data_IF_345609283533
#
_entry.id   IF_345609283533
#
_cell.length_a   1.000
_cell.length_b   1.000
_cell.length_c   1.000
_cell.angle_alpha   90.00
_cell.angle_beta   90.00
_cell.angle_gamma   90.00
#
_symmetry.space_group_name_H-M   'P 1'
#
loop_
_entity.id
_entity.type
_entity.pdbx_description
1 polymer ?
#
# COMPACT_ATOMS: atom_id res chain seq x y z
N UNK A 1 9.46 -44.50 1.94
CA UNK A 1 8.49 -43.73 1.88
C UNK A 1 8.20 -43.14 2.75
N UNK A 2 8.92 -42.09 3.52
CA UNK A 2 8.63 -41.56 4.66
C UNK A 2 8.53 -40.63 4.83
N UNK A 3 6.92 -39.98 4.76
CA UNK A 3 6.74 -38.34 4.66
C UNK A 3 7.26 -37.93 5.66
N UNK A 4 8.50 -36.46 5.39
CA UNK A 4 8.51 -35.87 5.94
C UNK A 4 7.12 -34.37 6.46
N UNK A 5 6.55 -34.22 6.96
CA UNK A 5 5.65 -33.32 7.86
C UNK A 5 6.39 -32.27 8.07
N UNK A 6 6.49 -30.83 6.85
CA UNK A 6 7.29 -29.76 6.73
C UNK A 6 6.24 -29.23 7.78
N UNK A 7 6.56 -28.63 9.24
CA UNK A 7 5.75 -27.64 10.17
C UNK A 7 5.78 -26.31 9.93
N UNK A 8 4.57 -25.87 9.34
CA UNK A 8 4.65 -24.59 9.43
C UNK A 8 5.25 -24.01 10.81
N UNK A 9 6.08 -22.61 10.45
CA UNK A 9 6.02 -21.94 11.99
C UNK A 9 5.30 -21.21 12.45
N UNK A 10 5.37 -21.72 13.72
CA UNK A 10 4.24 -21.25 14.89
C UNK A 10 4.24 -19.52 14.29
N UNK A 11 2.83 -19.18 14.70
CA UNK A 11 2.72 -17.81 15.14
C UNK A 11 2.91 -17.42 16.57
N UNK A 12 4.50 -16.61 16.15
CA UNK A 12 4.64 -16.06 17.15
C UNK A 12 3.53 -14.98 17.68
N UNK A 13 2.98 -15.35 19.01
CA UNK A 13 2.24 -14.27 19.83
C UNK A 13 3.21 -13.64 20.39
N UNK A 14 2.48 -11.63 20.06
CA UNK A 14 2.66 -10.95 21.08
C UNK A 14 0.78 -10.15 21.29
N UNK A 15 0.75 -9.77 21.77
CA UNK A 15 -0.62 -9.90 22.46
C UNK A 15 -1.51 -8.60 21.20
N UNK A 16 -2.08 -9.17 20.31
CA UNK A 16 -2.86 -8.63 19.19
C UNK A 16 -4.49 -8.25 20.48
N UNK A 17 -4.47 -7.09 20.38
CA UNK A 17 -5.89 -6.49 21.00
C UNK A 17 -7.02 -7.41 21.16
N UNK A 18 -7.85 -7.76 21.75
CA UNK A 18 -8.73 -8.50 21.56
C UNK A 18 -9.58 -8.05 20.30
N UNK A 19 -10.61 -8.70 19.41
CA UNK A 19 -10.65 -8.25 17.97
C UNK A 19 -11.51 -7.13 18.56
N UNK A 20 -11.34 -5.93 18.08
CA UNK A 20 -12.76 -5.01 17.84
C UNK A 20 -13.77 -5.31 16.89
N UNK A 21 -15.15 -5.04 17.72
CA UNK A 21 -16.33 -5.44 16.95
C UNK A 21 -16.05 -4.91 15.65
N UNK A 22 -14.97 -5.16 14.60
CA UNK A 22 -15.68 -4.38 13.59
C UNK A 22 -16.83 -4.95 12.46
N UNK A 23 -17.81 -4.19 12.28
CA UNK A 23 -18.89 -4.74 11.52
C UNK A 23 -18.68 -5.35 10.55
N UNK A 24 -19.08 -7.01 10.70
CA UNK A 24 -18.72 -7.69 9.11
C UNK A 24 -20.50 -7.51 8.89
N UNK A 25 -20.58 -7.29 7.77
CA UNK A 25 -21.81 -7.30 6.81
C UNK A 25 -22.51 -8.70 7.10
N UNK A 26 -23.60 -8.45 7.22
CA UNK A 26 -24.64 -10.28 6.70
C UNK A 26 -24.19 -10.67 5.60
N UNK A 27 -23.93 -10.11 4.45
CA UNK A 27 -23.12 -10.59 2.78
C UNK A 27 -22.09 -9.67 2.41
N UNK A 28 -20.90 -9.86 1.67
CA UNK A 28 -20.47 -9.31 1.31
C UNK A 28 -20.74 -8.06 0.46
N UNK A 29 -20.08 -6.93 0.88
CA UNK A 29 -20.36 -5.77 -0.25
C UNK A 29 -19.40 -5.57 -2.14
N UNK A 30 -19.39 -6.49 -2.33
CA UNK A 30 -18.56 -6.73 -3.54
C UNK A 30 -19.20 -5.44 -4.56
N UNK A 31 -18.36 -4.52 -5.43
CA UNK A 31 -18.76 -3.67 -5.13
C UNK A 31 -18.28 -4.04 -7.03
N UNK A 32 -19.47 -3.49 -8.25
CA UNK A 32 -19.09 -3.38 -10.07
C UNK A 32 -18.28 -1.76 -9.81
N UNK A 33 -17.16 -1.36 -9.99
CA UNK A 33 -16.83 0.21 -10.55
C UNK A 33 -16.61 0.15 -11.71
N UNK A 34 -15.30 1.02 -11.75
CA UNK A 34 -14.38 1.26 -13.07
C UNK A 34 -13.13 1.61 -12.03
N UNK A 35 -11.93 1.38 -12.58
CA UNK A 35 -10.53 1.60 -12.49
C UNK A 35 -9.96 2.52 -12.87
N UNK A 36 -9.04 3.12 -13.10
CA UNK A 36 -8.08 4.11 -13.94
C UNK A 36 -7.20 3.54 -14.46
N UNK A 37 -6.57 3.05 -15.52
CA UNK A 37 -5.54 1.95 -15.51
C UNK A 37 -4.75 2.95 -16.72
N UNK A 38 -3.45 2.68 -16.56
CA UNK A 38 -2.13 3.16 -17.62
C UNK A 38 -3.06 3.07 -19.20
N UNK A 39 -2.80 4.56 -19.51
CA UNK A 39 -3.38 4.84 -21.17
C UNK A 39 -1.61 4.59 -22.00
N UNK A 40 -1.60 4.13 -22.65
CA UNK A 40 0.01 3.64 -23.51
C UNK A 40 -0.85 5.19 -24.62
N UNK A 41 0.55 5.75 -25.12
CA UNK A 41 0.57 7.00 -25.98
C UNK A 41 0.21 6.22 -27.31
N UNK A 42 -0.55 6.88 -28.32
CA UNK A 42 -0.91 6.60 -29.55
C UNK A 42 0.61 6.39 -30.43
N UNK A 43 1.14 7.08 -30.31
CA UNK A 43 2.55 7.23 -30.69
C UNK A 43 3.75 5.73 -30.56
N UNK A 44 3.23 5.43 -29.47
CA UNK A 44 4.06 4.43 -28.95
C UNK A 44 5.40 4.77 -28.05
N UNK A 45 5.53 5.98 -27.92
CA UNK A 45 6.56 6.59 -26.96
C UNK A 45 6.19 6.01 -25.45
N UNK A 46 7.40 5.80 -24.81
CA UNK A 46 7.31 5.84 -23.52
C UNK A 46 6.62 7.22 -22.37
N UNK A 47 5.96 6.60 -21.71
CA UNK A 47 5.35 7.83 -20.65
C UNK A 47 6.30 9.03 -20.40
N UNK A 48 6.08 10.26 -20.34
CA UNK A 48 6.87 10.93 -20.04
C UNK A 48 7.22 11.32 -18.68
N UNK A 49 8.25 11.84 -18.06
CA UNK A 49 8.65 11.72 -16.59
C UNK A 49 7.58 12.46 -15.93
N UNK A 50 6.96 12.20 -14.75
CA UNK A 50 6.71 13.30 -13.46
C UNK A 50 7.56 13.95 -12.63
N UNK A 51 7.87 15.21 -12.55
CA UNK A 51 8.87 16.07 -11.88
C UNK A 51 7.63 16.68 -10.71
N UNK A 52 8.50 16.66 -9.63
CA UNK A 52 8.23 17.15 -7.97
C UNK A 52 7.96 18.60 -8.33
N UNK A 53 7.09 19.41 -7.59
CA UNK A 53 7.13 20.25 -8.21
C UNK A 53 6.23 21.29 -9.06
N UNK A 54 6.07 20.32 -9.97
CA UNK A 54 5.15 20.48 -11.36
C UNK A 54 3.89 19.62 -11.61
N UNK A 55 3.24 20.38 -10.99
CA UNK A 55 1.61 19.59 -11.04
C UNK A 55 1.37 19.29 -12.47
N UNK A 56 1.26 20.38 -13.50
CA UNK A 56 1.09 19.78 -14.97
C UNK A 56 1.39 18.60 -15.11
N UNK A 57 2.77 17.77 -14.74
CA UNK A 57 3.27 16.65 -15.20
C UNK A 57 2.89 15.36 -14.31
N UNK A 58 1.75 15.81 -13.38
CA UNK A 58 1.11 14.33 -13.20
C UNK A 58 -0.47 14.08 -13.79
N UNK A 59 -0.91 15.23 -14.33
CA UNK A 59 -1.94 14.88 -14.82
C UNK A 59 -1.88 14.13 -16.09
N UNK A 60 -2.49 12.58 -16.55
CA UNK A 60 -2.03 11.86 -17.38
C UNK A 60 -3.19 10.99 -17.66
N UNK A 61 -3.86 10.75 -19.14
CA UNK A 61 -5.12 10.16 -19.51
C UNK A 61 -4.66 8.61 -19.00
N UNK A 62 -5.88 8.18 -18.80
CA UNK A 62 -6.19 6.54 -18.49
C UNK A 62 -6.99 6.24 -18.70
N UNK A 63 -7.05 4.89 -18.97
CA UNK A 63 -7.91 3.69 -20.07
C UNK A 63 -8.89 3.17 -18.40
N UNK A 64 -9.75 3.60 -18.18
CA UNK A 64 -10.81 3.02 -17.39
C UNK A 64 -11.64 1.74 -17.93
N UNK A 65 -11.61 0.85 -16.97
CA UNK A 65 -11.70 -0.69 -17.13
C UNK A 65 -12.60 -1.39 -15.79
N UNK A 66 -13.55 -1.48 -16.49
CA UNK A 66 -15.02 -1.97 -15.54
C UNK A 66 -14.85 -3.30 -14.77
N UNK A 67 -14.40 -3.28 -13.52
CA UNK A 67 -13.92 -4.35 -12.59
C UNK A 67 -15.57 -4.74 -11.04
N UNK A 68 -14.62 -5.66 -11.00
CA UNK A 68 -15.49 -6.18 -9.53
C UNK A 68 -14.45 -6.27 -8.15
N UNK A 69 -14.90 -5.10 -7.34
CA UNK A 69 -13.77 -5.26 -6.10
C UNK A 69 -14.45 -5.97 -5.38
N UNK A 70 -13.69 -7.23 -4.70
CA UNK A 70 -14.47 -7.90 -3.17
C UNK A 70 -14.05 -7.61 -2.27
N UNK A 71 -15.16 -7.59 -1.77
CA UNK A 71 -15.29 -6.68 0.01
C UNK A 71 -14.71 -8.58 0.62
N UNK A 72 -13.74 -7.93 1.81
CA UNK A 72 -13.12 -9.01 2.30
C UNK A 72 -13.63 -9.28 3.94
N UNK A 73 -14.77 -8.04 4.21
CA UNK A 73 -15.31 -8.14 5.44
C UNK A 73 -15.52 -9.63 6.07
N UNK A 74 -15.05 -10.28 7.07
CA UNK A 74 -15.13 -11.32 7.83
C UNK A 74 -13.92 -11.87 7.54
N UNK A 75 -13.23 -11.81 6.24
CA UNK A 75 -11.73 -12.66 6.29
C UNK A 75 -10.65 -11.66 6.03
N UNK A 76 -11.09 -10.85 6.77
CA UNK A 76 -9.25 -9.91 6.31
C UNK A 76 -8.05 -9.98 6.77
N UNK A 77 -8.01 -11.37 8.02
CA UNK A 77 -6.62 -11.90 8.31
C UNK A 77 -6.52 -13.07 7.39
N UNK A 78 -7.65 -13.73 6.47
CA UNK A 78 -6.95 -14.68 5.63
C UNK A 78 -5.86 -14.33 4.39
N UNK A 79 -5.58 -13.11 4.78
CA UNK A 79 -4.64 -12.46 3.96
C UNK A 79 -3.49 -12.22 4.24
N UNK A 80 -2.01 -12.70 3.38
CA UNK A 80 -0.99 -11.97 4.19
C UNK A 80 -0.14 -11.75 3.09
N UNK A 81 0.74 -10.93 3.67
CA UNK A 81 2.23 -10.35 2.75
C UNK A 81 3.08 -11.50 1.63
N UNK A 82 3.13 -12.29 2.19
CA UNK A 82 3.91 -12.97 1.50
C UNK A 82 3.30 -13.63 0.45
N UNK A 83 2.15 -14.31 0.29
CA UNK A 83 1.07 -14.93 -0.64
C UNK A 83 0.30 -13.50 -1.22
N UNK A 84 -0.37 -13.23 -0.98
CA UNK A 84 -0.78 -12.09 -1.35
C UNK A 84 -0.73 -10.36 -1.81
N UNK A 85 0.57 -10.22 -1.10
CA UNK A 85 1.26 -8.76 -1.24
C UNK A 85 0.46 -7.64 -0.56
N UNK A 86 -0.35 -7.76 -0.06
CA UNK A 86 -1.27 -7.12 0.87
C UNK A 86 -1.50 -8.23 2.41
N UNK A 87 -1.69 -7.70 3.50
CA UNK A 87 -2.31 -7.90 4.77
C UNK A 87 -2.83 -7.10 5.66
N UNK A 88 -3.90 -7.23 6.94
CA UNK A 88 -4.54 -6.79 7.24
C UNK A 88 -4.75 -6.95 9.17
N UNK A 89 -4.41 -6.04 9.56
CA UNK A 89 -3.96 -5.90 11.32
C UNK A 89 -5.11 -4.90 11.91
N UNK A 90 -5.73 -6.38 13.51
CA UNK A 90 -6.23 -5.12 14.74
C UNK A 90 -4.97 -4.42 15.26
N UNK A 91 -5.17 -2.89 14.87
CA UNK A 91 -4.39 -1.83 15.60
C UNK A 91 -5.25 -0.95 16.15
N UNK A 92 -5.43 -0.62 17.61
CA UNK A 92 -6.10 0.81 18.19
C UNK A 92 -4.54 1.53 18.15
N UNK A 93 -4.62 2.54 17.71
CA UNK A 93 -3.41 3.80 17.90
C UNK A 93 -3.50 4.52 18.69
N UNK A 94 -2.54 5.33 19.38
CA UNK A 94 -2.71 6.53 20.03
C UNK A 94 -2.69 7.48 19.54
N UNK A 95 -2.13 7.77 18.78
CA UNK A 95 -2.60 8.86 18.03
C UNK A 95 -4.14 9.13 16.67
N UNK A 96 -4.93 9.90 17.26
CA UNK A 96 -6.02 9.89 16.85
C UNK A 96 -6.71 10.86 15.55
N UNK A 97 -6.16 11.85 16.03
CA UNK A 97 -6.65 13.16 15.17
C UNK A 97 -5.59 13.33 13.97
N UNK A 98 -4.01 13.32 14.08
CA UNK A 98 -3.02 13.08 13.17
C UNK A 98 -2.84 14.47 12.17
N UNK A 99 -3.20 15.31 13.52
CA UNK A 99 -2.70 16.84 13.09
C UNK A 99 -1.16 17.30 12.71
N UNK A 100 -0.69 16.71 14.17
CA UNK A 100 1.18 17.34 14.03
C UNK A 100 1.64 16.53 14.00
N UNK A 101 2.53 17.04 12.56
CA UNK A 101 3.85 16.12 12.35
C UNK A 101 4.85 15.78 13.28
N UNK A 102 5.26 16.58 14.42
CA UNK A 102 6.09 16.13 15.63
C UNK A 102 5.30 14.92 16.04
N UNK A 103 3.94 15.08 16.86
CA UNK A 103 3.36 14.25 17.50
C UNK A 103 3.32 12.73 16.69
N UNK A 104 2.93 12.78 15.81
CA UNK A 104 3.38 12.02 14.92
C UNK A 104 4.38 11.10 14.61
N UNK A 105 5.95 11.66 14.19
CA UNK A 105 6.88 10.88 14.56
C UNK A 105 6.92 10.41 15.92
N UNK A 106 6.86 11.53 16.70
CA UNK A 106 6.99 10.86 18.31
C UNK A 106 6.20 9.94 18.33
N UNK A 107 4.58 9.76 18.89
CA UNK A 107 3.81 8.75 18.92
C UNK A 107 3.20 7.63 18.12
N UNK A 108 3.08 7.87 16.77
CA UNK A 108 2.56 7.06 16.36
C UNK A 108 3.87 6.36 15.52
N UNK A 109 4.83 6.97 15.28
CA UNK A 109 5.88 5.79 14.32
C UNK A 109 6.95 4.73 15.30
N UNK A 110 6.55 4.82 16.22
CA UNK A 110 7.10 3.94 17.18
C UNK A 110 6.32 2.95 17.43
N UNK A 111 4.70 2.95 17.47
CA UNK A 111 3.71 1.77 16.88
C UNK A 111 4.13 1.37 16.12
N UNK A 112 4.37 2.33 14.82
CA UNK A 112 3.78 1.72 13.79
C UNK A 112 5.41 0.59 13.21
N UNK A 113 6.35 0.84 14.03
CA UNK A 113 7.62 0.12 13.96
C UNK A 113 7.26 -1.35 14.81
N UNK A 114 6.76 -0.94 15.80
CA UNK A 114 6.33 -2.28 16.34
C UNK A 114 5.27 -3.28 15.72
N UNK A 115 4.15 -2.79 15.02
CA UNK A 115 3.41 -3.20 14.17
C UNK A 115 3.73 -4.43 13.11
N UNK A 116 5.01 -3.15 12.69
CA UNK A 116 5.70 -3.83 11.60
C UNK A 116 6.59 -5.19 11.60
N UNK A 117 7.27 -5.14 13.14
CA UNK A 117 8.08 -5.94 13.27
C UNK A 117 7.50 -7.21 13.88
N UNK A 118 6.16 -6.84 14.78
CA UNK A 118 5.48 -8.38 15.29
C UNK A 118 4.66 -8.91 13.55
N UNK A 119 4.34 -7.81 12.58
CA UNK A 119 3.65 -8.48 11.06
C UNK A 119 4.59 -9.49 10.38
N UNK A 120 5.98 -9.05 10.50
CA UNK A 120 6.67 -9.39 9.68
C UNK A 120 8.02 -10.56 9.98
N UNK A 121 8.46 -10.33 11.65
CA UNK A 121 9.46 -10.52 12.08
C UNK A 121 11.06 -9.79 11.93
N UNK A 122 10.89 -8.99 11.38
CA UNK A 122 11.62 -7.92 11.13
C UNK A 122 12.72 -7.69 11.96
N UNK A 123 14.15 -7.79 12.16
CA UNK A 123 14.70 -6.67 13.43
C UNK A 123 14.84 -5.55 13.07
N UNK A 124 14.99 -4.74 12.37
CA UNK A 124 14.88 -2.94 11.41
C UNK A 124 14.00 -2.66 10.71
N UNK A 125 13.37 -1.33 11.72
CA UNK A 125 12.79 -0.85 10.49
C UNK A 125 13.05 0.65 10.57
N UNK A 126 12.68 1.25 9.24
CA UNK A 126 12.91 2.96 9.36
C UNK A 126 11.55 3.38 8.47
N UNK A 127 10.91 4.00 9.21
CA UNK A 127 9.77 4.85 8.50
C UNK A 127 10.54 6.08 7.93
N UNK A 128 10.73 6.70 6.65
CA UNK A 128 11.31 7.63 5.96
C UNK A 128 10.22 8.38 5.54
N UNK A 129 8.89 8.44 5.62
CA UNK A 129 8.23 9.75 5.08
C UNK A 129 6.73 9.02 5.59
N UNK A 130 5.82 9.89 6.00
CA UNK A 130 4.19 10.02 5.75
C UNK A 130 3.28 10.48 4.94
N UNK A 131 2.26 10.35 4.44
CA UNK A 131 1.79 11.31 3.88
C UNK A 131 0.27 10.88 4.30
N UNK A 132 -0.71 11.80 4.30
CA UNK A 132 -2.26 12.36 5.10
C UNK A 132 -2.78 12.69 3.93
N UNK A 133 -3.95 11.88 3.35
CA UNK A 133 -4.81 12.54 2.64
C UNK A 133 -6.14 12.67 3.37
N UNK A 134 -6.62 13.83 3.23
CA UNK A 134 -8.10 14.24 3.52
C UNK A 134 -8.29 15.65 2.75
N UNK A 135 -9.46 15.04 1.98
CA UNK A 135 -10.00 16.14 0.84
C UNK A 135 -10.89 17.19 1.91
N UNK A 136 -11.06 18.36 1.40
CA UNK A 136 -12.38 19.38 2.50
C UNK A 136 -13.45 18.67 1.66
N UNK A 137 -14.85 18.47 2.38
CA UNK A 137 -16.16 18.32 1.86
C UNK A 137 -16.34 19.17 0.95
N UNK A 138 -15.80 20.08 0.58
CA UNK A 138 -16.91 21.62 -0.61
C UNK A 138 -15.97 20.92 -1.64
N UNK A 139 -15.17 20.45 -1.78
CA UNK A 139 -14.50 20.07 -3.42
C UNK A 139 -13.30 21.06 -3.24
N UNK A 140 -12.86 21.80 -2.47
CA UNK A 140 -12.01 23.22 -3.11
C UNK A 140 -10.48 22.47 -2.48
N UNK A 141 -9.61 22.09 -3.34
CA UNK A 141 -8.86 21.60 -3.32
C UNK A 141 -7.42 22.53 -2.99
N UNK A 142 -7.09 22.44 -1.59
CA UNK A 142 -6.71 23.30 -0.74
C UNK A 142 -5.30 22.97 -1.66
N UNK A 143 -3.92 23.70 -2.22
CA UNK A 143 -2.51 23.07 -2.14
C UNK A 143 -2.37 22.03 -1.49
N UNK A 144 -2.44 21.77 -0.14
CA UNK A 144 -2.33 21.28 1.17
C UNK A 144 -3.18 19.82 1.44
N UNK A 145 -4.15 19.82 1.35
CA UNK A 145 -4.98 18.50 1.42
C UNK A 145 -5.56 17.75 -0.29
N UNK A 146 -4.26 16.68 -0.59
CA UNK A 146 -4.68 15.70 -1.08
C UNK A 146 -5.64 15.08 -1.43
N UNK A 147 -6.83 14.55 -1.95
CA UNK A 147 -7.37 13.80 -2.22
C UNK A 147 -6.80 12.12 -1.97
N UNK A 148 -8.17 11.15 -2.32
CA UNK A 148 -7.65 9.96 -2.87
C UNK A 148 -6.94 9.93 -4.68
N UNK A 149 -5.76 8.67 -4.52
CA UNK A 149 -5.35 8.30 -5.41
C UNK A 149 -6.03 7.73 -6.71
N UNK A 150 -6.80 7.93 -7.37
CA UNK A 150 -7.37 7.38 -8.19
C UNK A 150 -7.10 6.14 -9.27
N UNK A 151 -5.88 6.44 -9.62
CA UNK A 151 -4.80 5.57 -10.76
C UNK A 151 -4.50 4.51 -10.08
N UNK A 152 -4.64 2.90 -11.28
CA UNK A 152 -3.77 1.82 -10.52
C UNK A 152 -2.15 2.35 -10.38
N UNK A 153 -1.73 1.97 -9.50
CA UNK A 153 -0.16 2.11 -9.34
C UNK A 153 0.45 1.52 -8.34
N UNK A 154 1.84 1.39 -8.16
CA UNK A 154 2.53 0.86 -7.28
C UNK A 154 3.67 2.09 -6.99
N UNK A 155 3.99 2.24 -5.95
CA UNK A 155 4.85 3.47 -5.22
C UNK A 155 5.93 3.43 -5.60
N UNK A 156 6.49 2.06 -5.94
CA UNK A 156 8.36 2.13 -6.88
C UNK A 156 8.04 0.97 -7.28
N UNK A 157 9.11 1.10 -8.46
CA UNK A 157 9.38 0.39 -9.55
C UNK A 157 10.94 -0.83 -8.46
N UNK A 158 10.73 -2.02 -9.08
CA UNK A 158 12.19 -2.68 -8.80
C UNK A 158 13.21 -2.00 -8.51
N UNK A 159 13.11 -1.27 -9.98
CA UNK A 159 14.74 -0.51 -10.44
C UNK A 159 15.10 0.66 -9.06
N UNK A 160 14.23 1.60 -9.03
CA UNK A 160 13.73 2.70 -8.32
C UNK A 160 14.18 2.20 -6.33
N UNK A 161 13.11 1.05 -6.11
CA UNK A 161 13.56 0.46 -4.97
C UNK A 161 14.57 0.04 -4.38
N UNK A 162 15.89 -0.31 -5.61
CA UNK A 162 17.07 -0.18 -4.60
C UNK A 162 17.90 0.83 -4.26
N UNK A 163 17.38 2.21 -4.48
CA UNK A 163 17.88 3.13 -4.65
C UNK A 163 17.51 3.31 -2.98
N UNK A 164 16.67 2.95 -2.80
CA UNK A 164 15.98 3.86 -1.28
C UNK A 164 16.59 3.39 -0.20
N UNK A 165 17.68 2.50 0.31
CA UNK A 165 18.40 2.03 1.33
C UNK A 165 19.56 2.75 1.15
N UNK A 166 20.68 2.60 -0.10
CA UNK A 166 21.69 4.27 0.14
C UNK A 166 21.06 5.34 0.35
N UNK A 167 19.74 5.71 -0.41
CA UNK A 167 19.31 7.07 0.33
C UNK A 167 19.11 7.29 1.63
N UNK A 168 18.61 6.58 2.05
CA UNK A 168 17.91 6.89 3.25
C UNK A 168 18.57 6.27 4.43
N UNK A 169 19.60 5.84 4.28
CA UNK A 169 20.24 4.68 5.49
C UNK A 169 21.87 4.66 4.56
N UNK A 170 22.41 5.49 4.23
CA UNK A 170 23.86 5.26 3.65
C UNK A 170 24.77 4.48 3.81
N UNK A 171 24.94 4.70 5.65
CA UNK A 171 26.00 4.08 6.60
C UNK A 171 25.73 2.89 6.32
N UNK A 172 24.96 1.84 6.70
CA UNK A 172 24.70 1.04 6.66
C UNK A 172 24.33 0.32 5.54
N UNK A 173 23.88 0.75 4.66
CA UNK A 173 23.33 0.17 3.16
C UNK A 173 24.42 -0.68 2.70
N UNK A 174 25.90 -1.30 2.83
CA UNK A 174 26.39 -1.73 2.22
C UNK A 174 26.17 -3.11 3.06
N UNK A 175 25.18 -3.29 4.17
CA UNK A 175 25.11 -4.44 5.05
C UNK A 175 23.77 -5.04 5.21
N UNK A 176 22.49 -4.01 4.92
CA UNK A 176 21.13 -3.79 4.88
C UNK A 176 21.25 -4.65 3.48
N UNK A 177 21.63 -4.36 2.41
CA UNK A 177 21.35 -4.96 1.21
C UNK A 177 21.79 -6.23 0.92
N UNK A 178 22.52 -7.42 2.56
CA UNK A 178 22.86 -8.11 2.24
C UNK A 178 21.87 -9.53 2.89
N UNK A 179 20.77 -8.58 3.45
CA UNK A 179 19.87 -9.47 3.95
C UNK A 179 18.66 -9.19 2.88
N UNK A 180 17.37 -9.63 3.31
CA UNK A 180 16.00 -9.26 2.58
C UNK A 180 15.88 -7.90 3.28
N UNK A 181 15.48 -7.17 2.27
CA UNK A 181 14.99 -5.78 2.18
C UNK A 181 13.39 -5.84 1.87
N UNK A 182 12.15 -5.28 2.36
CA UNK A 182 11.10 -4.57 1.66
C UNK A 182 10.72 -3.46 2.00
N UNK A 183 9.86 -2.48 1.12
CA UNK A 183 8.93 -1.12 1.24
C UNK A 183 7.78 -2.14 1.74
N UNK A 184 7.32 -1.13 2.72
CA UNK A 184 5.68 -1.73 3.05
C UNK A 184 5.19 -0.40 3.19
N UNK A 185 4.16 -0.09 2.69
CA UNK A 185 3.25 1.17 3.24
C UNK A 185 2.19 0.28 4.56
N UNK A 186 2.32 1.06 5.33
CA UNK A 186 1.22 1.05 6.43
C UNK A 186 0.07 1.98 6.55
N UNK A 187 -1.33 1.45 5.30
CA UNK A 187 -2.21 2.22 5.39
C UNK A 187 -3.10 2.13 6.60
N UNK A 188 -3.70 3.31 7.32
CA UNK A 188 -4.61 3.74 8.26
C UNK A 188 -5.51 4.33 7.95
N UNK A 189 -7.03 3.85 8.11
CA UNK A 189 -8.05 5.13 8.48
C UNK A 189 -8.20 6.11 9.37
N UNK A 190 -8.26 7.15 8.99
CA UNK A 190 -8.73 8.08 10.36
C UNK A 190 -9.77 8.12 10.68
N UNK A 191 -10.74 7.90 9.90
CA UNK A 191 -12.41 7.76 10.29
C UNK A 191 -12.67 6.86 9.56
N UNK A 192 -13.55 6.03 9.57
CA UNK A 192 -14.08 4.61 8.99
C UNK A 192 -14.62 4.97 7.34
N UNK A 193 -14.00 4.16 6.24
CA UNK A 193 -14.25 4.47 5.50
C UNK A 193 -15.39 3.93 4.38
N UNK A 194 -16.21 4.92 4.22
CA UNK A 194 -17.25 4.64 3.09
C UNK A 194 -17.31 4.97 1.64
N UNK A 195 -16.49 6.20 1.13
CA UNK A 195 -16.30 6.84 -0.21
C UNK A 195 -14.62 6.92 0.00
N UNK A 196 -14.15 6.81 -1.54
CA UNK A 196 -13.30 5.98 -2.05
C UNK A 196 -12.71 5.23 -1.06
N UNK A 197 -12.83 4.00 -0.88
CA UNK A 197 -11.93 3.00 -0.63
C UNK A 197 -10.90 2.75 -1.01
N UNK A 198 -9.96 2.52 -0.38
CA UNK A 198 -8.61 1.52 -1.27
C UNK A 198 -9.14 0.19 -1.04
N UNK A 199 -8.47 -0.19 -2.71
CA UNK A 199 -8.19 -1.22 -3.46
C UNK A 199 -7.04 -1.65 -3.43
N UNK A 200 -7.09 -2.69 -3.18
CA UNK A 200 -5.70 -3.67 -3.40
C UNK A 200 -5.69 -5.05 -4.05
N UNK A 201 -4.89 -4.60 -5.33
CA UNK A 201 -4.36 -5.81 -6.24
C UNK A 201 -3.97 -7.37 -5.29
N UNK A 202 -4.54 -8.59 -5.64
CA UNK A 202 -3.50 -9.78 -5.54
C UNK A 202 -2.50 -9.60 -6.69
N UNK A 203 -0.91 -10.06 -5.38
CA UNK A 203 -0.12 -9.56 -6.53
C UNK A 203 0.21 -11.04 -7.19
N UNK A 204 -0.33 -12.14 -7.28
CA UNK A 204 0.17 -13.05 -8.22
C UNK A 204 -0.91 -13.09 -9.38
N UNK A 205 -2.03 -12.12 -9.61
CA UNK A 205 -2.98 -11.70 -10.43
C UNK A 205 -2.45 -10.92 -11.38
N UNK A 206 -1.09 -10.04 -11.03
CA UNK A 206 -0.80 -8.71 -11.58
C UNK A 206 0.51 -9.25 -12.60
N UNK A 207 1.09 -9.52 -13.65
CA UNK A 207 1.67 -9.96 -14.77
C UNK A 207 3.00 -9.02 -14.19
N UNK A 208 4.15 -9.27 -14.28
CA UNK A 208 5.41 -8.00 -14.66
C UNK A 208 5.12 -7.26 -16.10
N UNK A 209 4.89 -8.03 -17.06
CA UNK A 209 4.24 -7.55 -18.63
C UNK A 209 3.61 -6.35 -18.31
N UNK A 210 2.71 -6.09 -17.63
CA UNK A 210 2.06 -5.31 -17.02
C UNK A 210 2.17 -3.86 -16.64
N UNK A 211 3.03 -3.93 -15.70
CA UNK A 211 3.65 -2.70 -15.14
C UNK A 211 4.70 -1.60 -16.41
N UNK A 212 4.38 -0.67 -16.05
CA UNK A 212 5.02 0.35 -16.58
C UNK A 212 5.83 1.51 -16.06
N UNK A 213 6.82 1.46 -15.94
CA UNK A 213 8.21 2.52 -15.09
C UNK A 213 7.58 3.68 -15.43
N UNK A 214 7.15 4.71 -14.57
CA UNK A 214 7.80 6.38 -14.86
C UNK A 214 8.39 6.78 -13.87
N UNK A 215 8.98 7.87 -14.60
CA UNK A 215 10.05 8.23 -13.87
C UNK A 215 9.29 9.33 -13.67
N UNK A 216 9.46 9.58 -11.65
CA UNK A 216 9.63 10.65 -11.10
C UNK A 216 10.61 11.37 -10.48
N UNK A 217 11.19 12.41 -11.05
CA UNK A 217 12.02 13.29 -10.87
C UNK A 217 11.96 14.24 -10.16
N UNK A 218 12.76 14.10 -8.38
CA UNK A 218 13.11 14.98 -8.10
C UNK A 218 14.19 16.37 -7.63
N UNK A 219 14.04 17.52 -7.28
CA UNK A 219 15.42 18.07 -7.87
C UNK A 219 17.50 17.24 -6.91
N UNK A 220 16.78 16.61 -6.55
CA UNK A 220 18.31 15.98 -6.13
C UNK A 220 18.28 14.43 -6.02
N UNK A 221 17.05 13.72 -6.86
CA UNK A 221 17.10 12.42 -7.04
C UNK A 221 16.06 12.04 -8.07
N UNK A 222 16.59 10.92 -9.00
CA UNK A 222 15.67 10.07 -9.65
C UNK A 222 15.02 9.13 -8.52
N UNK A 223 13.47 8.68 -8.81
CA UNK A 223 12.60 7.43 -8.49
C UNK A 223 11.72 7.16 -9.90
N UNK A 224 11.30 6.26 -9.37
CA UNK A 224 10.05 5.82 -10.41
C UNK A 224 9.04 4.92 -10.00
N UNK A 225 7.64 4.92 -10.23
CA UNK A 225 6.80 4.43 -9.95
C UNK A 225 6.22 3.49 -10.96
N UNK A 226 5.48 2.28 -10.50
CA UNK A 226 4.41 1.80 -11.84
C UNK A 226 3.34 2.04 -12.14
N UNK A 227 2.96 2.62 -13.39
CA UNK A 227 1.79 2.39 -13.39
C UNK A 227 1.42 0.78 -14.20
N UNK A 228 -0.11 0.41 -14.07
CA UNK A 228 -0.45 -0.34 -14.86
C UNK A 228 -1.39 -0.47 -15.74
N UNK A 229 -1.18 -1.76 -17.07
CA UNK A 229 -1.88 -1.69 -18.00
C UNK A 229 -4.07 -2.32 -17.63
N UNK A 230 -4.63 -2.10 -18.53
CA UNK A 230 -5.27 -2.17 -18.08
C UNK A 230 -5.63 -4.29 -18.30
N UNK A 231 -6.26 -4.70 -17.26
CA UNK A 231 -6.05 -6.51 -17.15
C UNK A 231 -7.46 -7.01 -16.21
N UNK A 232 -8.36 -7.44 -16.99
CA UNK A 232 -9.53 -7.85 -16.38
C UNK A 232 -9.20 -8.96 -15.59
N UNK A 233 -8.36 -9.85 -15.65
CA UNK A 233 -8.03 -10.73 -15.18
C UNK A 233 -7.13 -10.80 -13.59
N UNK A 234 -7.14 -9.06 -13.15
CA UNK A 234 -6.66 -8.76 -11.87
C UNK A 234 -7.18 -8.66 -11.11
N UNK A 235 -7.06 -9.77 -9.64
CA UNK A 235 -8.48 -9.75 -8.96
C UNK A 235 -7.87 -8.75 -7.81
N UNK A 236 -9.10 -8.19 -7.40
CA UNK A 236 -9.20 -6.79 -6.45
C UNK A 236 -10.12 -7.00 -5.68
N UNK A 237 -9.69 -6.52 -3.74
CA UNK A 237 -9.86 -6.50 -2.68
C UNK A 237 -10.10 -5.18 -2.20
N UNK A 238 -11.08 -5.43 -1.07
CA UNK A 238 -11.07 -3.99 0.15
C UNK A 238 -11.79 -4.74 0.57
N UNK A 239 -11.57 -3.62 2.21
CA UNK A 239 -12.63 -4.01 3.43
C UNK A 239 -13.56 -3.19 3.26
N UNK A 240 -14.79 -3.35 3.14
CA UNK A 240 -16.06 -2.55 3.17
C UNK A 240 -15.98 -1.89 5.04
N UNK A 241 -16.34 -0.75 4.69
CA UNK A 241 -16.37 0.27 6.13
C UNK A 241 -15.54 0.18 6.87
N UNK A 242 -14.13 0.10 6.16
CA UNK A 242 -12.78 0.07 7.19
C UNK A 242 -12.37 1.21 7.84
N UNK A 243 -12.19 0.86 9.68
CA UNK A 243 -12.09 1.27 10.40
C UNK A 243 -10.69 2.22 11.08
N UNK A 244 -11.21 2.61 11.51
CA UNK A 244 -9.21 3.39 12.07
C UNK A 244 -8.55 2.11 12.77
N UNK A 245 -9.13 1.04 13.42
CA UNK A 245 -8.34 0.32 14.15
C UNK A 245 -8.26 -1.18 13.17
N UNK A 246 -7.91 -1.16 11.67
CA UNK A 246 -8.00 -2.15 11.37
C UNK A 246 -7.17 -1.31 9.71
N UNK A 247 -5.47 -1.57 10.15
CA UNK A 247 -4.89 -1.18 9.70
C UNK A 247 -4.36 -2.39 8.04
N UNK A 248 -4.13 -1.72 6.95
CA UNK A 248 -3.75 -2.42 5.51
C UNK A 248 -2.42 -2.60 5.36
N UNK A 249 -1.29 -3.21 5.99
CA UNK A 249 -0.10 -3.86 5.06
C UNK A 249 -0.47 -3.34 3.18
N UNK A 250 0.40 -3.22 2.58
CA UNK A 250 0.53 -2.95 1.61
C UNK A 250 1.87 -2.80 0.98
N UNK A 251 2.40 -4.26 0.45
CA UNK A 251 4.23 -4.38 -0.12
C UNK A 251 4.31 -3.71 -1.07
N UNK A 252 5.00 -2.60 -1.50
CA UNK A 252 5.60 -2.03 -2.25
C UNK A 252 6.72 -2.83 -2.93
N UNK A 253 7.66 -2.91 -2.12
CA UNK A 253 8.31 -4.03 -2.50
C UNK A 253 9.46 -4.95 -1.68
N UNK A 254 10.08 -5.96 -2.76
CA UNK A 254 10.11 -7.09 -1.72
C UNK A 254 11.61 -7.78 -2.65
N UNK A 255 12.86 -8.17 -1.93
CA UNK A 255 14.13 -8.14 -2.82
C UNK A 255 13.77 -9.53 -3.18
N UNK A 256 13.46 -10.71 -2.33
CA UNK A 256 13.30 -11.87 -2.24
C UNK A 256 12.61 -12.32 -3.55
N UNK A 257 13.13 -13.44 -5.00
CA UNK A 257 12.54 -13.69 -5.68
C UNK A 257 12.18 -14.61 -6.30
N UNK A 258 11.54 -15.77 -5.13
CA UNK A 258 11.17 -16.90 -4.85
C UNK A 258 10.36 -17.27 -4.75
N UNK A 259 9.39 -16.61 -5.51
CA UNK A 259 7.96 -16.81 -5.89
C UNK A 259 7.08 -16.11 -4.69
N UNK A 260 7.81 -15.49 -3.74
CA UNK A 260 6.78 -14.62 -3.01
C UNK A 260 6.21 -13.67 -3.60
N UNK A 261 4.98 -13.02 -2.89
CA UNK A 261 4.18 -11.46 -3.64
C UNK A 261 5.65 -10.28 -3.39
N UNK A 262 5.93 -9.64 -4.49
CA UNK A 262 7.00 -8.91 -4.55
C UNK A 262 6.29 -7.37 -4.20
N UNK A 263 4.88 -6.73 -4.95
CA UNK A 263 4.87 -5.45 -4.57
C UNK A 263 3.22 -6.00 -5.47
N UNK A 264 2.26 -4.84 -4.79
CA UNK A 264 0.72 -5.05 -5.07
C UNK A 264 0.19 -3.94 -5.99
N UNK A 265 -0.42 -3.39 -6.73
CA UNK A 265 -0.92 -2.45 -7.23
C UNK A 265 -2.13 -2.38 -6.20
N UNK A 266 -2.45 -0.57 -6.10
CA UNK A 266 -3.19 -0.22 -5.07
C UNK A 266 -4.06 1.12 -5.93
N UNK A 267 -5.17 1.20 -5.39
CA UNK A 267 -5.96 2.68 -5.54
C UNK A 267 -6.86 3.04 -4.94
N UNK A 268 -7.40 4.24 -5.08
CA UNK A 268 -8.83 4.46 -4.09
C UNK A 268 -10.11 4.48 -5.16
N UNK A 269 -10.86 3.81 -5.30
CA UNK A 269 -12.14 3.46 -6.18
C UNK A 269 -13.66 4.33 -5.57
N UNK A 270 -14.21 4.59 -6.95
CA UNK A 270 -15.74 5.11 -6.36
C UNK A 270 -16.44 4.09 -6.00
N UNK A 271 -16.99 3.88 -5.17
CA UNK A 271 -18.41 2.98 -4.71
C UNK A 271 -19.82 3.94 -4.72
N UNK A 272 -20.36 3.51 -5.86
CA UNK A 272 -21.75 4.27 -6.40
C UNK A 272 -22.76 4.02 -4.94
N UNK A 273 -22.47 3.24 -4.59
CA UNK A 273 -23.85 3.26 -3.16
C UNK A 273 -23.14 4.35 -2.22
N UNK A 274 -21.88 4.77 -1.96
CA UNK A 274 -21.21 5.40 -0.85
C UNK A 274 -20.49 7.06 -1.48
N UNK A 275 -21.20 7.18 -2.84
CA UNK A 275 -20.61 8.57 -3.14
C UNK A 275 -20.65 9.73 -2.33
N UNK A 276 -22.22 9.47 -2.09
CA UNK A 276 -22.82 11.00 -0.88
C UNK A 276 -22.17 10.67 0.26
N UNK A 277 -21.13 9.55 0.72
CA UNK A 277 -20.60 9.83 2.07
C UNK A 277 -19.40 11.27 2.18
N UNK A 278 -19.34 10.76 3.70
CA UNK A 278 -18.21 11.73 3.98
C UNK A 278 -16.59 11.72 3.14
N UNK A 279 -15.76 12.54 3.15
CA UNK A 279 -14.71 12.50 2.33
C UNK A 279 -13.75 11.54 3.40
N UNK A 280 -13.05 10.38 2.50
CA UNK A 280 -11.87 9.53 3.38
C UNK A 280 -11.12 10.73 3.82
N UNK A 281 -10.45 9.96 5.10
CA UNK A 281 -9.42 10.64 5.31
C UNK A 281 -8.56 9.58 6.51
N UNK A 282 -7.24 9.17 5.61
CA UNK A 282 -6.42 8.51 6.00
C UNK A 282 -4.62 8.84 5.99
N UNK A 283 -4.41 7.69 6.53
CA UNK A 283 -2.46 8.34 6.86
C UNK A 283 -1.97 7.05 6.00
N UNK A 284 -0.76 7.18 5.65
CA UNK A 284 0.04 6.07 4.96
C UNK A 284 1.22 6.82 5.44
N UNK A 285 2.01 5.75 6.02
CA UNK A 285 3.52 5.42 6.66
C UNK A 285 4.11 4.41 5.37
N UNK A 286 5.35 5.08 4.97
CA UNK A 286 6.34 4.10 4.33
C UNK A 286 7.31 4.18 4.71
N UNK A 287 8.04 2.55 5.01
CA UNK A 287 9.07 1.98 5.86
C UNK A 287 10.12 1.25 5.03
N UNK A 288 10.96 1.48 5.24
CA UNK A 288 12.29 -0.10 5.20
C UNK A 288 12.20 -1.29 6.27
N UNK A 289 11.98 -2.15 5.22
CA UNK A 289 11.72 -3.30 6.40
C UNK A 289 13.05 -4.41 6.24
N UNK A 290 13.57 -4.60 7.44
CA UNK A 290 14.82 -5.68 7.23
C UNK A 290 14.84 -6.87 7.90
N UNK A 291 15.37 -7.53 6.91
CA UNK A 291 15.52 -8.96 7.51
C UNK A 291 16.85 -9.89 7.36
N UNK A 292 17.80 -9.36 8.33
CA UNK A 292 19.34 -9.44 7.93
C UNK A 292 19.68 -11.14 8.22
N UNK A 293 19.21 -11.88 8.42
CA UNK A 293 19.19 -13.33 8.56
C UNK A 293 18.67 -14.15 7.76
N UNK A 294 17.52 -13.55 7.23
CA UNK A 294 16.80 -13.98 5.77
C UNK A 294 17.72 -13.43 4.84
N UNK A 295 18.59 -13.87 4.53
CA UNK A 295 19.86 -14.10 3.81
C UNK A 295 19.84 -15.28 2.59
N UNK A 296 19.36 -14.84 1.33
CA UNK A 296 19.57 -15.76 0.17
C UNK A 296 19.31 -14.89 -1.29
#
# INVERSE_FOLDING_TARGET
>A
MASAAVQLPGSHGSALAAQPQVPVPENPHHVQTTLNFFKANEDGSPPHPTYVGQPETYERPYTPLSVTVHDISGHELDYALDTHGFQLYYHESQEKDFLDDEKIKREYYPETEQLLKDATGATRIHIFDHTIRRAPNDGRAGKDLRGPVQRVHIDQSYEASKSRVPFHLPDDAPELLKGRYQIINVWRPIKTILKDPLAVADAHSVPDTDLVGIKLIYPNREGETYSVKPNPDIKWYYRYGQTPDLVTLIKCFDSKTDGRARRVPHTAFENPETVGEAARESIEVRALVFHPDDRD
#
